data_IF_283449339910
#
_entry.id   IF_283449339910
#
_cell.length_a   1.000
_cell.length_b   1.000
_cell.length_c   1.000
_cell.angle_alpha   90.00
_cell.angle_beta   90.00
_cell.angle_gamma   90.00
#
_symmetry.space_group_name_H-M   'P 1'
#
loop_
_entity.id
_entity.type
_entity.pdbx_description
1 polymer ?
#
# COMPACT_ATOMS: atom_id res chain seq x y z
N UNK A 1 19.32 6.91 -39.25
CA UNK A 1 17.87 7.16 -39.28
C UNK A 1 17.31 6.05 -39.69
N UNK A 2 16.31 4.74 -38.94
CA UNK A 2 15.61 4.36 -38.78
C UNK A 2 14.44 4.10 -38.13
N UNK A 3 13.50 4.89 -39.07
CA UNK A 3 12.15 4.81 -38.27
C UNK A 3 11.68 3.10 -38.42
N UNK A 4 11.32 3.10 -37.25
CA UNK A 4 10.39 1.49 -37.00
C UNK A 4 8.85 2.38 -36.47
N UNK A 5 7.81 2.57 -37.97
CA UNK A 5 7.04 2.22 -37.80
C UNK A 5 6.30 1.24 -36.87
N UNK A 6 6.03 0.74 -35.34
CA UNK A 6 5.04 0.02 -34.76
C UNK A 6 3.69 -0.24 -35.39
N UNK A 7 3.37 -1.32 -35.97
CA UNK A 7 1.96 -1.37 -36.70
C UNK A 7 0.95 -1.18 -35.50
N UNK A 8 -0.08 -0.29 -35.78
CA UNK A 8 -1.24 -0.17 -34.79
C UNK A 8 -1.89 -1.21 -34.86
N UNK A 9 -1.52 -1.69 -33.40
CA UNK A 9 -2.12 -3.49 -32.85
C UNK A 9 -1.54 -3.51 -31.71
N UNK A 10 0.33 -3.72 -31.67
CA UNK A 10 1.17 -4.24 -30.73
C UNK A 10 1.45 -3.73 -29.76
N UNK A 11 0.59 -4.24 -28.93
CA UNK A 11 0.83 -3.68 -26.96
C UNK A 11 2.26 -3.72 -27.01
N UNK A 12 3.10 -2.83 -26.62
CA UNK A 12 3.79 -3.36 -26.42
C UNK A 12 4.44 -4.99 -25.59
N UNK A 13 5.09 -5.35 -26.11
CA UNK A 13 5.32 -6.66 -25.21
C UNK A 13 5.83 -6.51 -23.52
N UNK A 14 4.84 -6.34 -23.07
CA UNK A 14 5.18 -5.89 -21.20
C UNK A 14 6.25 -7.25 -20.87
N UNK A 15 7.43 -6.54 -19.83
CA UNK A 15 8.02 -7.21 -18.97
C UNK A 15 7.35 -8.53 -18.14
N UNK A 16 6.75 -9.38 -18.30
CA UNK A 16 6.18 -11.01 -17.60
C UNK A 16 7.34 -10.67 -16.94
N UNK A 17 6.88 -10.59 -15.20
CA UNK A 17 7.47 -10.69 -14.02
C UNK A 17 7.67 -12.63 -14.27
N UNK A 18 8.60 -13.29 -13.93
CA UNK A 18 8.63 -14.40 -13.35
C UNK A 18 8.06 -14.70 -12.23
N UNK A 19 7.57 -15.61 -12.21
CA UNK A 19 6.93 -16.54 -10.37
C UNK A 19 7.56 -15.44 -9.08
N UNK A 20 9.03 -15.94 -9.61
CA UNK A 20 10.15 -15.50 -8.21
C UNK A 20 10.24 -13.99 -8.17
N UNK A 21 10.43 -12.98 -9.47
CA UNK A 21 10.32 -11.77 -9.46
C UNK A 21 8.29 -10.90 -8.66
N UNK A 22 7.59 -11.93 -9.34
CA UNK A 22 6.28 -11.88 -8.30
C UNK A 22 6.53 -12.03 -7.09
N UNK A 23 6.65 -12.85 -6.70
CA UNK A 23 6.68 -13.27 -5.40
C UNK A 23 7.68 -12.50 -4.33
N UNK A 24 8.79 -11.87 -4.67
CA UNK A 24 9.60 -10.87 -3.88
C UNK A 24 8.81 -9.62 -3.40
N UNK A 25 8.04 -9.24 -5.07
CA UNK A 25 7.20 -7.65 -4.77
C UNK A 25 5.77 -8.52 -3.87
N UNK A 26 5.21 -8.86 -3.68
CA UNK A 26 4.36 -9.31 -2.83
C UNK A 26 4.49 -9.34 -1.34
N UNK A 27 6.06 -9.92 -1.26
CA UNK A 27 6.70 -9.88 0.15
C UNK A 27 6.89 -8.26 0.73
N UNK A 28 7.11 -7.54 -0.11
CA UNK A 28 7.79 -6.24 0.12
C UNK A 28 6.04 -5.59 0.62
N UNK A 29 5.44 -5.65 -0.71
CA UNK A 29 3.87 -5.07 -0.14
C UNK A 29 3.04 -5.67 0.75
N UNK A 30 3.39 -7.11 0.83
CA UNK A 30 2.61 -7.38 2.91
C UNK A 30 3.81 -6.70 4.07
N UNK A 31 5.02 -6.91 3.77
CA UNK A 31 5.56 -6.14 5.30
C UNK A 31 5.04 -4.70 5.06
N UNK A 32 4.93 -3.72 3.98
CA UNK A 32 4.60 -2.50 4.64
C UNK A 32 3.19 -2.20 4.93
N UNK A 33 2.30 -3.05 4.20
CA UNK A 33 0.85 -3.12 4.91
C UNK A 33 0.99 -3.79 6.37
N UNK A 34 1.53 -4.75 6.70
CA UNK A 34 1.78 -4.98 8.22
C UNK A 34 2.44 -3.78 9.04
N UNK A 35 3.12 -3.12 8.59
CA UNK A 35 4.07 -2.05 9.14
C UNK A 35 2.49 -0.60 9.81
N UNK A 36 1.84 -0.35 8.12
CA UNK A 36 0.84 0.26 8.43
C UNK A 36 -0.14 0.51 9.03
N UNK A 37 -0.88 -1.15 9.13
CA UNK A 37 -1.64 -1.75 10.05
C UNK A 37 -1.19 -1.77 11.98
N UNK A 38 0.13 -2.03 11.51
CA UNK A 38 0.52 -1.71 13.45
C UNK A 38 0.26 -0.59 13.68
N UNK A 39 1.10 0.23 13.17
CA UNK A 39 0.94 1.70 13.68
C UNK A 39 -0.55 2.62 13.32
N UNK A 40 -1.06 2.13 12.71
CA UNK A 40 -2.56 2.78 12.84
C UNK A 40 -3.28 1.77 13.93
N UNK A 41 -3.43 0.56 14.31
CA UNK A 41 -3.57 0.12 15.64
C UNK A 41 -3.24 0.63 17.08
N UNK A 42 -1.94 1.16 16.64
CA UNK A 42 -1.18 1.55 18.29
C UNK A 42 -1.79 2.84 18.11
N UNK A 43 -1.71 4.31 17.17
CA UNK A 43 -2.52 5.22 16.80
C UNK A 43 -4.17 4.91 17.69
N UNK A 44 -4.55 4.41 17.13
CA UNK A 44 -5.95 4.11 17.86
C UNK A 44 -6.34 3.68 18.92
N UNK A 45 -5.31 2.65 19.83
CA UNK A 45 -5.43 3.12 21.08
C UNK A 45 -5.34 3.72 22.06
N UNK A 46 -3.91 4.94 21.63
CA UNK A 46 -3.64 5.91 22.44
C UNK A 46 -4.81 6.59 22.56
N UNK A 47 -5.38 6.54 21.29
CA UNK A 47 -6.52 7.73 20.87
C UNK A 47 -7.46 7.14 21.79
N UNK A 48 -8.03 6.02 22.16
CA UNK A 48 -9.28 5.48 23.03
C UNK A 48 -8.93 6.04 24.38
N UNK A 49 -7.92 5.40 24.83
CA UNK A 49 -7.04 5.65 25.86
C UNK A 49 -7.02 7.65 26.43
N UNK A 50 -6.31 8.34 25.77
CA UNK A 50 -6.12 9.71 25.71
C UNK A 50 -7.73 10.98 25.15
N UNK A 51 -7.95 10.08 24.27
CA UNK A 51 -9.47 11.10 24.22
C UNK A 51 -10.68 10.27 24.87
N UNK A 52 -10.45 9.37 25.80
CA UNK A 52 -11.64 8.40 26.14
C UNK A 52 -12.41 9.62 27.02
N UNK A 53 -13.38 8.96 28.15
CA UNK A 53 -14.38 9.67 28.77
C UNK A 53 -14.21 11.17 28.72
N UNK A 54 -12.73 12.02 28.93
CA UNK A 54 -12.94 13.15 29.12
C UNK A 54 -13.44 14.02 27.77
N UNK A 55 -13.45 13.45 26.66
CA UNK A 55 -14.32 14.43 25.81
C UNK A 55 -15.77 14.01 25.96
N UNK A 56 -16.58 12.94 26.71
CA UNK A 56 -18.10 13.28 26.80
C UNK A 56 -18.37 13.67 27.90
N UNK A 57 -17.28 13.92 29.01
CA UNK A 57 -17.72 14.93 29.85
C UNK A 57 -17.42 16.75 29.27
N UNK A 58 -18.80 16.45 28.90
CA UNK A 58 -19.04 18.45 28.30
C UNK A 58 -19.80 19.29 29.87
N UNK A 59 -18.73 20.10 30.46
CA UNK A 59 -19.92 20.67 31.39
C UNK A 59 -20.80 21.85 30.26
N UNK A 60 -21.90 22.07 30.74
CA UNK A 60 -23.11 22.30 30.76
C UNK A 60 -23.28 23.63 31.12
#
# INVERSE_FOLDING_TARGET
MSDKSNPPGQEPDGVVLTEEQRRSRRARSIAIAVVLAALCVLFYVVTIVKLGPAVLVRPL
#
